data_IF_578728784189
#
_entry.id   IF_578728784189
#
_cell.length_a   1.000
_cell.length_b   1.000
_cell.length_c   1.000
_cell.angle_alpha   90.00
_cell.angle_beta   90.00
_cell.angle_gamma   90.00
#
_symmetry.space_group_name_H-M   'P 1'
#
loop_
_entity.id
_entity.type
_entity.pdbx_description
1 polymer ?
#
# COMPACT_ATOMS: atom_id res chain seq x y z
N UNK A 1 14.50 -7.49 8.49
CA UNK A 1 12.89 -6.98 7.77
C UNK A 1 11.80 -7.33 8.16
N UNK A 2 11.00 -8.12 8.10
CA UNK A 2 10.50 -8.30 8.94
C UNK A 2 10.18 -8.20 10.35
N UNK A 3 11.22 -8.40 11.26
CA UNK A 3 11.05 -7.80 12.69
C UNK A 3 10.78 -6.41 13.17
N UNK A 4 11.36 -5.47 12.01
CA UNK A 4 11.24 -4.40 12.19
C UNK A 4 9.41 -3.50 11.56
N UNK A 5 8.94 -3.86 10.69
CA UNK A 5 7.84 -3.92 10.44
C UNK A 5 6.84 -4.21 11.83
N UNK A 6 7.36 -5.50 12.52
CA UNK A 6 6.95 -6.17 13.89
C UNK A 6 6.84 -5.24 15.17
N UNK A 7 7.77 -4.37 15.17
CA UNK A 7 7.98 -3.52 16.54
C UNK A 7 7.24 -1.97 16.48
N UNK A 8 6.70 -1.73 14.87
CA UNK A 8 5.69 -0.25 14.78
C UNK A 8 4.76 -0.59 15.27
N UNK A 9 4.28 0.41 16.70
CA UNK A 9 2.95 0.20 17.07
C UNK A 9 1.84 1.17 16.44
N UNK A 10 2.20 1.83 15.49
CA UNK A 10 0.65 2.05 14.83
C UNK A 10 0.51 1.13 13.92
N UNK A 11 1.54 0.32 12.95
CA UNK A 11 1.47 -0.47 12.11
C UNK A 11 0.72 -1.62 13.10
N UNK A 12 0.84 -1.76 14.09
CA UNK A 12 -0.25 -3.32 15.03
C UNK A 12 -1.63 -2.37 15.51
N UNK A 13 -1.39 -1.17 15.57
CA UNK A 13 -2.77 -0.16 16.12
C UNK A 13 -3.81 -0.76 14.58
N UNK A 14 -2.93 -0.45 13.57
CA UNK A 14 -3.67 0.06 12.40
C UNK A 14 -4.42 -1.26 11.50
N UNK A 15 -3.27 -2.81 11.81
CA UNK A 15 -3.55 -3.97 11.55
C UNK A 15 -4.66 -4.80 12.58
N UNK A 16 -4.65 -4.21 13.58
CA UNK A 16 -5.48 -4.95 14.59
C UNK A 16 -4.38 -6.31 15.40
N UNK A 17 -3.19 -5.68 15.37
CA UNK A 17 -2.31 -6.75 16.03
C UNK A 17 -2.30 -6.21 17.43
N UNK A 18 -2.56 -7.15 18.92
CA UNK A 18 -2.85 -7.09 19.79
C UNK A 18 -1.31 -6.72 20.04
N UNK A 19 -0.89 -6.01 21.18
CA UNK A 19 0.34 -5.13 21.57
C UNK A 19 1.23 -6.32 22.63
N UNK A 20 0.24 -7.19 22.71
CA UNK A 20 1.11 -8.50 23.79
C UNK A 20 1.77 -9.18 22.73
N UNK A 21 1.19 -9.44 21.28
CA UNK A 21 2.44 -10.82 20.35
C UNK A 21 2.88 -9.76 19.80
N UNK A 22 4.51 -9.96 20.25
CA UNK A 22 5.79 -10.26 19.22
C UNK A 22 5.44 -11.10 18.10
N UNK A 23 5.20 -10.27 16.87
CA UNK A 23 5.34 -10.79 15.44
C UNK A 23 6.52 -11.23 15.03
N UNK A 24 6.94 -12.45 15.00
CA UNK A 24 8.09 -12.96 14.43
C UNK A 24 8.05 -12.71 13.16
N UNK A 25 9.41 -12.32 12.80
CA UNK A 25 9.29 -12.59 10.88
C UNK A 25 8.47 -13.83 10.38
N UNK A 26 8.14 -14.61 10.95
CA UNK A 26 7.43 -15.64 10.23
C UNK A 26 6.02 -15.47 10.58
N UNK A 27 5.63 -14.91 11.91
CA UNK A 27 4.02 -14.18 11.74
C UNK A 27 4.13 -13.11 10.82
N UNK A 28 4.59 -12.51 10.46
CA UNK A 28 4.36 -11.65 9.32
C UNK A 28 4.45 -12.02 8.21
N UNK A 29 5.43 -12.51 7.77
CA UNK A 29 4.87 -13.89 6.38
C UNK A 29 4.26 -14.30 6.50
N UNK A 30 3.61 -15.05 7.28
CA UNK A 30 2.41 -15.75 7.09
C UNK A 30 1.08 -14.90 7.07
N UNK A 31 0.96 -14.00 7.87
CA UNK A 31 -0.42 -12.84 7.54
C UNK A 31 -0.25 -12.11 6.62
N UNK A 32 1.16 -11.60 5.38
CA UNK A 32 1.42 -11.05 4.14
C UNK A 32 0.56 -12.66 3.54
N UNK A 33 1.40 -14.28 3.42
CA UNK A 33 0.70 -15.03 2.60
C UNK A 33 -0.86 -15.26 2.74
N UNK A 34 -1.49 -15.20 3.85
CA UNK A 34 -3.23 -15.53 4.00
C UNK A 34 -3.37 -13.91 3.43
N UNK A 35 -3.29 -13.10 3.79
CA UNK A 35 -3.90 -12.03 2.90
C UNK A 35 -3.88 -11.74 1.51
N UNK A 36 -2.64 -11.98 0.94
CA UNK A 36 -2.57 -11.71 -0.70
C UNK A 36 -3.14 -12.85 -0.92
N UNK A 37 -3.23 -14.65 -0.28
CA UNK A 37 -4.18 -15.42 -0.81
C UNK A 37 -5.59 -14.44 -0.96
N UNK A 38 -6.25 -14.04 -0.05
CA UNK A 38 -7.52 -13.89 0.72
C UNK A 38 -7.93 -12.65 -0.18
N UNK A 39 -7.29 -11.63 -0.41
CA UNK A 39 -7.32 -10.13 -1.23
C UNK A 39 -6.91 -10.25 -2.81
N UNK A 40 -6.46 -11.43 -3.15
CA UNK A 40 -5.77 -11.92 -4.63
C UNK A 40 -4.74 -11.03 -4.87
N UNK A 41 -4.07 -10.35 -3.76
CA UNK A 41 -2.94 -9.52 -4.12
C UNK A 41 -1.65 -9.82 -3.73
N UNK A 42 -0.62 -8.55 -4.09
CA UNK A 42 0.60 -9.03 -4.28
C UNK A 42 1.03 -8.03 -3.16
N UNK A 43 2.24 -8.27 -2.87
CA UNK A 43 3.18 -7.36 -1.49
C UNK A 43 4.31 -7.32 -1.53
N UNK A 44 4.77 -6.50 -1.44
CA UNK A 44 6.66 -6.09 -1.89
C UNK A 44 6.74 -4.80 -0.49
N UNK A 45 8.06 -5.12 0.09
CA UNK A 45 8.39 -4.43 0.53
C UNK A 45 9.32 -3.13 0.21
N UNK A 46 9.00 -2.11 1.06
CA UNK A 46 9.80 -0.74 0.57
C UNK A 46 11.02 -0.79 1.36
N UNK A 47 12.40 -1.02 0.61
CA UNK A 47 14.13 -1.36 0.87
C UNK A 47 14.51 -0.16 0.49
N UNK A 48 15.26 0.45 1.89
CA UNK A 48 16.41 1.60 1.61
C UNK A 48 17.91 1.24 0.98
N UNK A 49 18.80 1.55 0.93
CA UNK A 49 20.25 1.11 0.47
C UNK A 49 20.63 0.76 1.99
N UNK A 50 20.38 -0.67 1.52
CA UNK A 50 21.54 -1.29 2.79
C UNK A 50 20.37 -2.23 3.49
N UNK A 51 19.53 -2.82 2.35
CA UNK A 51 18.82 -3.88 2.85
C UNK A 51 17.31 -3.48 4.02
N UNK A 52 17.31 -2.53 4.53
CA UNK A 52 16.50 -1.91 5.45
C UNK A 52 15.23 -2.05 5.27
N UNK A 53 13.95 -2.97 4.96
CA UNK A 53 12.86 -3.01 4.83
C UNK A 53 12.15 -1.55 5.77
N UNK A 54 11.46 -0.75 5.17
CA UNK A 54 10.99 0.45 6.19
C UNK A 54 9.17 0.30 5.70
N UNK A 55 8.56 -0.59 4.91
CA UNK A 55 7.56 0.11 5.20
C UNK A 55 7.16 -1.54 3.92
N UNK A 56 5.77 -1.66 3.64
CA UNK A 56 5.30 -1.82 2.38
C UNK A 56 4.21 -1.59 1.93
N UNK A 57 4.04 -1.80 0.38
CA UNK A 57 2.95 -1.88 -0.63
C UNK A 57 2.41 -2.76 -1.09
N UNK A 58 1.70 -2.55 -1.54
CA UNK A 58 0.73 -3.97 -2.28
C UNK A 58 -0.14 -3.64 -3.11
N UNK A 59 -0.85 -4.21 -4.56
CA UNK A 59 -1.73 -4.30 -5.54
C UNK A 59 -2.86 -5.48 -4.65
N UNK A 60 -3.89 -4.98 -4.35
CA UNK A 60 -4.50 -6.13 -4.23
C UNK A 60 -6.42 -6.08 -4.57
N UNK A 61 -7.29 -6.96 -4.05
CA UNK A 61 -8.37 -6.88 -4.93
C UNK A 61 -8.56 -6.73 -6.29
N UNK A 62 -7.61 -7.28 -7.31
CA UNK A 62 -7.22 -7.45 -8.45
C UNK A 62 -8.69 -8.34 -9.15
N UNK A 63 -8.98 -7.65 -9.82
CA UNK A 63 -10.25 -7.87 -10.93
C UNK A 63 -9.96 -7.53 -12.17
N UNK A 64 -10.14 -8.79 -13.02
CA UNK A 64 -9.48 -8.53 -15.03
C UNK A 64 -10.37 -8.07 -15.10
N UNK A 65 -11.58 -8.60 -14.60
CA UNK A 65 -13.04 -8.17 -15.77
C UNK A 65 -13.26 -6.86 -15.51
N UNK A 66 -13.31 -6.14 -14.00
CA UNK A 66 -13.65 -4.55 -13.85
C UNK A 66 -12.33 -4.51 -13.88
N UNK A 67 -11.32 -4.72 -14.67
CA UNK A 67 -10.04 -4.01 -15.13
C UNK A 67 -9.27 -3.15 -13.80
N UNK A 68 -9.81 -3.41 -12.54
CA UNK A 68 -9.40 -2.41 -11.26
C UNK A 68 -8.65 -3.17 -10.20
N UNK A 69 -7.74 -2.50 -9.39
CA UNK A 69 -7.58 -3.10 -8.33
C UNK A 69 -7.45 -1.95 -7.13
N UNK A 70 -6.42 -2.24 -5.94
CA UNK A 70 -7.00 -1.50 -4.49
C UNK A 70 -5.10 -1.33 -4.35
N UNK A 71 -4.47 -0.58 -4.43
CA UNK A 71 -3.61 0.61 -3.96
C UNK A 71 -3.00 0.11 -2.34
N UNK A 72 -2.78 -0.02 -1.37
CA UNK A 72 -2.55 0.09 -0.23
C UNK A 72 -0.79 0.05 0.33
N UNK A 73 -0.57 0.98 1.49
CA UNK A 73 0.90 0.63 1.60
C UNK A 73 0.82 1.26 3.48
N UNK A 74 2.08 1.17 3.99
CA UNK A 74 2.31 1.51 4.93
C UNK A 74 4.27 1.94 4.94
N UNK A 75 4.38 2.49 5.92
CA UNK A 75 5.68 3.21 5.92
C UNK A 75 6.11 3.15 7.32
N UNK A 76 6.79 2.86 8.27
CA UNK A 76 7.42 2.94 9.62
C UNK A 76 7.48 4.58 9.87
N UNK A 77 7.38 5.19 10.93
CA UNK A 77 7.18 6.35 11.25
C UNK A 77 8.40 7.43 10.86
N UNK A 78 9.66 6.92 11.44
CA UNK A 78 10.93 6.99 11.24
C UNK A 78 11.35 7.57 9.75
N UNK A 79 10.19 6.95 8.94
CA UNK A 79 10.96 6.52 7.10
C UNK A 79 9.88 7.32 6.66
N UNK A 80 8.81 8.09 6.85
CA UNK A 80 8.16 8.91 6.38
C UNK A 80 9.04 10.31 5.65
N UNK A 81 8.60 10.76 4.66
CA UNK A 81 8.75 12.25 3.85
C UNK A 81 10.18 12.15 3.56
N UNK A 82 10.47 10.54 2.92
CA UNK A 82 11.82 10.43 2.47
C UNK A 82 11.73 10.12 0.82
N UNK A 83 10.69 10.14 0.41
CA UNK A 83 10.49 9.98 -1.06
C UNK A 83 10.16 8.07 -1.50
N UNK A 84 10.60 7.67 -0.61
CA UNK A 84 10.40 5.72 -1.34
C UNK A 84 9.13 5.21 -1.21
N UNK A 85 8.04 5.90 -0.14
CA UNK A 85 7.23 5.76 -0.93
C UNK A 85 6.45 5.83 -1.93
N UNK A 86 6.77 7.15 -2.19
CA UNK A 86 6.16 7.71 -3.90
C UNK A 86 6.95 6.60 -5.29
N UNK A 87 8.22 6.58 -4.98
CA UNK A 87 8.78 5.61 -5.87
C UNK A 87 7.94 4.53 -5.73
N UNK A 88 7.98 4.12 -4.74
CA UNK A 88 7.26 2.07 -4.46
C UNK A 88 6.04 2.65 -5.41
N UNK A 89 5.40 3.29 -5.01
CA UNK A 89 3.57 3.43 -5.58
C UNK A 89 3.31 3.43 -6.90
N UNK A 90 5.09 4.82 -7.49
CA UNK A 90 4.78 4.49 -9.00
C UNK A 90 5.05 2.88 -9.66
N UNK A 91 6.07 2.26 -9.07
CA UNK A 91 6.12 0.98 -9.74
C UNK A 91 5.54 -0.29 -9.40
N UNK A 92 4.23 0.03 -8.34
CA UNK A 92 2.80 -0.53 -8.29
C UNK A 92 2.06 0.02 -9.39
N UNK A 93 1.99 1.53 -9.53
CA UNK A 93 1.37 1.58 -10.57
C UNK A 93 1.21 1.47 -11.77
N UNK A 94 2.76 1.02 -12.61
CA UNK A 94 3.18 1.06 -13.34
C UNK A 94 3.09 -1.00 -13.81
N UNK A 95 3.02 -1.49 -12.65
CA UNK A 95 2.30 -3.38 -12.13
C UNK A 95 1.44 -3.28 -12.52
N UNK A 96 0.61 -2.77 -12.28
CA UNK A 96 -1.32 -2.85 -12.31
C UNK A 96 -1.22 -2.38 -14.06
N UNK A 97 -0.83 -1.66 -14.54
CA UNK A 97 -0.73 -1.42 -16.24
C UNK A 97 -0.54 -3.03 -17.34
N UNK A 98 0.94 -3.09 -16.12
CA UNK A 98 1.29 -3.95 -17.12
C UNK A 98 0.65 -5.52 -16.67
N UNK A 99 -0.77 -5.53 -15.52
CA UNK A 99 -1.46 -6.78 -15.30
C UNK A 99 -2.97 -6.27 -16.28
N UNK A 100 -3.19 -5.27 -17.18
CA UNK A 100 -4.11 -5.19 -17.69
C UNK A 100 -4.79 -4.51 -16.88
N UNK A 101 -4.98 -3.58 -16.03
CA UNK A 101 -5.67 -2.95 -15.26
C UNK A 101 -6.03 -1.43 -15.39
N UNK A 102 -6.76 -1.23 -15.84
CA UNK A 102 -7.51 0.08 -16.25
C UNK A 102 -7.37 1.15 -15.58
N UNK A 103 -7.99 0.93 -14.41
CA UNK A 103 -8.02 1.77 -12.87
C UNK A 103 -7.40 1.08 -11.07
N UNK A 104 -7.08 2.44 -10.44
CA UNK A 104 -6.79 1.48 -9.14
C UNK A 104 -7.45 2.86 -8.47
N UNK A 105 -7.51 2.03 -6.87
CA UNK A 105 -8.61 2.65 -6.10
C UNK A 105 -7.70 2.78 -4.47
N UNK A 106 -7.94 3.59 -3.56
CA UNK A 106 -8.18 3.66 -2.34
C UNK A 106 -8.88 3.95 -1.31
N UNK A 107 -9.19 3.90 -0.49
CA UNK A 107 -10.02 4.58 1.08
C UNK A 107 -8.82 5.18 1.79
N UNK A 108 -8.82 6.38 1.85
CA UNK A 108 -7.70 6.91 2.79
C UNK A 108 -8.43 8.21 3.73
N UNK A 109 -7.96 7.96 4.69
CA UNK A 109 -8.49 9.17 6.12
C UNK A 109 -8.08 10.30 5.35
N UNK A 110 -8.98 11.28 5.94
CA UNK A 110 -9.07 12.90 4.92
C UNK A 110 -7.89 13.54 6.04
N UNK A 111 -7.25 12.92 7.44
CA UNK A 111 -6.56 13.35 8.33
C UNK A 111 -4.69 13.15 7.81
N UNK A 112 -5.00 12.16 7.21
CA UNK A 112 -3.72 11.32 6.74
C UNK A 112 -3.36 11.97 5.00
N UNK A 113 -2.85 13.22 5.43
CA UNK A 113 -2.42 14.04 4.13
C UNK A 113 -1.16 13.66 3.55
N UNK A 114 0.03 12.83 4.11
CA UNK A 114 0.81 12.43 3.12
C UNK A 114 0.43 11.36 2.38
N UNK A 115 -0.24 10.68 2.21
CA UNK A 115 -0.98 9.65 1.79
C UNK A 115 -2.02 10.27 0.26
N UNK A 116 -2.77 10.52 0.61
CA UNK A 116 -3.08 12.05 0.01
C UNK A 116 -2.45 12.47 -1.19
N UNK A 117 -1.67 13.15 -0.59
CA UNK A 117 -0.14 13.77 -1.40
C UNK A 117 0.46 13.02 -2.64
N UNK A 118 0.59 11.84 -2.09
CA UNK A 118 1.25 10.67 -2.90
C UNK A 118 0.27 10.26 -4.10
N UNK A 119 -1.21 9.82 -3.79
CA UNK A 119 -2.25 9.68 -5.11
C UNK A 119 -2.02 10.84 -6.01
N UNK A 120 -2.47 12.29 -5.25
CA UNK A 120 -2.62 13.71 -5.51
C UNK A 120 -1.51 13.39 -6.69
N UNK A 121 -0.25 13.14 -6.40
CA UNK A 121 1.12 12.97 -7.41
C UNK A 121 1.23 12.38 -8.51
N UNK A 122 0.64 11.22 -8.41
CA UNK A 122 0.27 9.94 -9.28
C UNK A 122 -1.30 10.25 -10.24
N UNK A 123 -1.65 11.59 -10.37
CA UNK A 123 -2.95 11.65 -11.30
C UNK A 123 -4.58 11.09 -10.13
N UNK A 124 -4.28 10.78 -8.93
CA UNK A 124 -5.54 10.43 -8.34
C UNK A 124 -6.46 11.55 -8.22
N UNK A 125 -7.87 10.95 -8.54
CA UNK A 125 -9.33 12.14 -8.33
C UNK A 125 -9.97 11.23 -7.34
N UNK A 126 -10.48 12.27 -6.18
CA UNK A 126 -10.95 11.83 -5.25
C UNK A 126 -12.88 11.48 -6.31
N UNK A 127 -13.26 10.73 -5.61
CA UNK A 127 -14.53 10.22 -6.11
C UNK A 127 -15.17 10.30 -5.05
N UNK A 128 -15.34 10.20 -3.66
CA UNK A 128 -15.78 10.33 -3.01
C UNK A 128 -15.23 10.59 -1.59
N UNK A 129 -15.97 11.52 -0.60
CA UNK A 129 -15.90 11.70 0.75
C UNK A 129 -17.19 11.48 1.80
N UNK A 130 -17.00 10.34 2.51
CA UNK A 130 -17.84 9.39 3.46
C UNK A 130 -16.89 8.96 4.45
N UNK A 131 -17.43 9.60 5.58
CA UNK A 131 -16.81 8.96 7.50
C UNK A 131 -15.70 9.29 7.62
N UNK A 132 -15.23 10.35 7.24
CA UNK A 132 -13.52 11.06 7.55
C UNK A 132 -12.74 9.85 7.05
N UNK A 133 -13.47 9.13 5.87
CA UNK A 133 -12.25 9.00 4.29
C UNK A 133 -12.66 9.64 3.36
N UNK A 134 -11.75 9.45 2.31
CA UNK A 134 -11.70 9.87 0.74
C UNK A 134 -11.00 8.99 0.18
N UNK A 135 -12.08 8.32 -0.61
CA UNK A 135 -11.85 7.77 -1.69
C UNK A 135 -10.96 7.91 -2.75
N UNK A 136 -10.28 8.02 -3.56
CA UNK A 136 -9.13 8.34 -4.78
C UNK A 136 -9.54 6.66 -5.55
N UNK A 137 -9.05 7.70 -7.05
CA UNK A 137 -9.03 6.37 -7.99
C UNK A 137 -8.10 7.26 -9.47
N UNK A 138 -7.07 6.01 -9.56
CA UNK A 138 -5.99 6.59 -10.56
C UNK A 138 -6.50 5.87 -11.68
N UNK A 139 -7.08 6.37 -12.87
CA UNK A 139 -7.13 6.46 -14.33
C UNK A 139 -5.85 5.43 -14.99
N UNK A 140 -5.69 4.43 -15.22
CA UNK A 140 -4.38 3.76 -15.52
C UNK A 140 -4.71 4.04 -17.23
N UNK A 141 -4.42 5.06 -17.78
CA UNK A 141 -4.19 5.29 -19.70
C UNK A 141 -3.28 4.16 -19.92
N UNK A 142 -4.05 3.04 -20.70
CA UNK A 142 -2.81 1.74 -21.07
C UNK A 142 -1.61 2.39 -22.30
N UNK A 143 -1.18 3.33 -21.76
CA UNK A 143 0.03 3.95 -22.29
C UNK A 143 1.34 3.43 -21.87
N UNK A 144 1.74 2.11 -22.24
CA UNK A 144 3.09 1.63 -21.96
C UNK A 144 3.80 3.00 -22.39
N UNK A 145 5.27 3.82 -21.45
CA UNK A 145 5.61 4.76 -21.59
C UNK A 145 6.89 4.40 -22.20
#
# INVERSE_FOLDING_TARGET
MAAMLCEDDILRRDLGIPEDRKSTAETFARFICEWERERNASTYAIVLDGDTAVGTISLSHVDLVERSGRIGYWVGSDYRKKGHCTEAFGRVVEEAVSRGLERVRASIAEENIPSRRIWERHGGRVVCCEDGKIAYEIELDGKPS
#
